data_IF_427710832525
#
_entry.id   IF_427710832525
#
_cell.length_a   1.000
_cell.length_b   1.000
_cell.length_c   1.000
_cell.angle_alpha   90.00
_cell.angle_beta   90.00
_cell.angle_gamma   90.00
#
_symmetry.space_group_name_H-M   'P 1'
#
loop_
_entity.id
_entity.type
_entity.pdbx_description
1 polymer ?
#
# COMPACT_ATOMS: atom_id res chain seq x y z
N UNK A 1 12.76 3.24 -22.59
CA UNK A 1 13.52 2.25 -23.31
C UNK A 1 13.11 2.01 -24.96
N UNK A 2 13.68 1.75 -25.95
CA UNK A 2 13.46 1.73 -26.99
C UNK A 2 14.32 -0.24 -27.28
N UNK A 3 13.22 -1.19 -28.09
CA UNK A 3 13.30 -2.54 -28.06
C UNK A 3 14.97 -2.42 -28.56
N UNK A 4 15.39 -1.55 -29.34
CA UNK A 4 16.96 -1.77 -29.84
C UNK A 4 17.88 -1.41 -28.79
N UNK A 5 17.86 -0.57 -27.47
CA UNK A 5 18.38 -0.52 -26.64
C UNK A 5 18.28 -1.69 -25.72
N UNK A 6 17.01 -2.33 -25.71
CA UNK A 6 17.23 -3.77 -24.39
C UNK A 6 17.67 -4.55 -25.05
N UNK A 7 17.57 -5.06 -26.75
CA UNK A 7 18.91 -5.76 -27.46
C UNK A 7 20.03 -5.72 -26.87
N UNK A 8 20.57 -4.45 -26.99
CA UNK A 8 21.85 -3.56 -27.04
C UNK A 8 22.83 -4.54 -25.94
N UNK A 9 21.85 -4.29 -24.93
CA UNK A 9 22.25 -4.34 -23.28
C UNK A 9 22.10 -5.50 -23.02
N UNK A 10 21.35 -6.71 -23.72
CA UNK A 10 21.20 -8.16 -23.52
C UNK A 10 22.90 -8.31 -23.89
N UNK A 11 22.91 -7.87 -25.31
CA UNK A 11 24.28 -8.40 -25.67
C UNK A 11 25.64 -8.10 -25.10
N UNK A 12 25.68 -6.78 -24.52
CA UNK A 12 26.37 -6.51 -23.64
C UNK A 12 26.84 -6.96 -21.75
N UNK A 13 25.48 -7.76 -22.09
CA UNK A 13 25.61 -8.95 -21.15
C UNK A 13 24.82 -8.45 -19.82
N UNK A 14 24.04 -7.36 -19.82
CA UNK A 14 23.57 -6.78 -18.86
C UNK A 14 22.25 -7.38 -17.87
N UNK A 15 21.53 -8.22 -18.78
CA UNK A 15 20.70 -8.73 -18.35
C UNK A 15 20.73 -10.31 -19.14
N UNK A 16 20.03 -11.54 -18.69
CA UNK A 16 19.71 -12.26 -19.45
C UNK A 16 18.67 -12.67 -20.63
N UNK A 17 18.92 -13.34 -21.44
CA UNK A 17 18.29 -13.29 -22.81
C UNK A 17 18.58 -14.86 -23.37
N UNK A 18 17.47 -15.29 -23.50
CA UNK A 18 17.38 -16.93 -24.29
C UNK A 18 17.22 -17.28 -25.92
N UNK A 19 17.24 -17.88 -26.22
CA UNK A 19 17.04 -17.43 -27.95
C UNK A 19 15.78 -18.83 -27.94
N UNK A 20 15.02 -18.74 -28.74
CA UNK A 20 14.45 -20.08 -29.50
C UNK A 20 15.21 -21.41 -30.64
N UNK A 21 14.54 -21.70 -30.46
CA UNK A 21 14.64 -23.01 -31.66
C UNK A 21 14.78 -22.62 -33.06
N UNK A 22 13.97 -21.08 -32.99
CA UNK A 22 13.81 -20.25 -34.11
C UNK A 22 15.05 -19.23 -33.94
N UNK A 23 15.71 -19.30 -33.31
CA UNK A 23 16.97 -18.26 -33.10
C UNK A 23 16.22 -16.75 -32.78
N UNK A 24 15.05 -16.36 -32.60
CA UNK A 24 14.99 -15.69 -32.10
C UNK A 24 14.92 -15.40 -30.34
N UNK A 25 15.26 -14.41 -29.73
CA UNK A 25 15.22 -13.61 -28.71
C UNK A 25 14.59 -13.33 -27.80
N UNK A 26 14.29 -13.95 -26.63
CA UNK A 26 13.40 -13.57 -26.21
C UNK A 26 13.88 -13.20 -24.85
N UNK A 27 13.06 -12.64 -24.14
CA UNK A 27 13.32 -11.55 -22.28
C UNK A 27 12.70 -12.60 -21.49
N UNK A 28 12.90 -12.50 -20.86
CA UNK A 28 12.19 -12.94 -19.59
C UNK A 28 11.87 -11.60 -18.62
N UNK A 29 9.96 -11.40 -18.58
CA UNK A 29 9.62 -10.22 -18.51
C UNK A 29 10.39 -9.87 -16.64
N UNK A 30 10.50 -10.93 -15.73
CA UNK A 30 11.04 -10.15 -14.74
C UNK A 30 12.18 -9.57 -14.52
N UNK A 31 13.74 -10.15 -15.09
CA UNK A 31 15.21 -10.11 -15.88
C UNK A 31 15.01 -8.26 -16.46
N UNK A 32 13.80 -8.23 -17.29
CA UNK A 32 13.43 -6.58 -17.99
C UNK A 32 13.51 -6.13 -16.78
N UNK A 33 12.37 -6.56 -16.16
CA UNK A 33 11.71 -5.02 -14.82
C UNK A 33 12.72 -5.09 -14.10
N UNK A 34 13.56 -5.85 -13.69
CA UNK A 34 14.72 -5.64 -12.82
C UNK A 34 15.54 -5.04 -13.30
N UNK A 35 16.42 -5.01 -14.91
CA UNK A 35 16.94 -4.21 -15.08
C UNK A 35 16.82 -2.53 -16.01
N UNK A 36 15.12 -2.65 -15.84
CA UNK A 36 14.84 -1.09 -15.94
C UNK A 36 14.88 -0.61 -14.76
N UNK A 37 14.95 -1.01 -13.61
CA UNK A 37 14.76 -0.41 -12.38
C UNK A 37 12.59 -0.19 -12.07
N UNK A 38 12.20 -0.99 -12.76
CA UNK A 38 10.92 -0.69 -12.53
C UNK A 38 10.76 -1.91 -11.47
N UNK A 39 8.91 -0.86 -10.33
CA UNK A 39 9.16 -1.70 -9.22
C UNK A 39 8.42 -3.19 -9.21
N UNK A 40 9.20 -3.91 -9.30
CA UNK A 40 8.81 -5.83 -8.95
C UNK A 40 7.54 -5.81 -7.74
N UNK A 41 6.79 -6.36 -7.85
CA UNK A 41 6.12 -6.56 -6.90
C UNK A 41 6.32 -6.70 -5.64
N UNK A 42 7.76 -7.19 -5.36
CA UNK A 42 8.48 -7.51 -3.76
C UNK A 42 8.77 -5.93 -3.53
N UNK A 43 9.36 -5.42 -4.19
CA UNK A 43 9.95 -3.56 -4.00
C UNK A 43 8.68 -2.89 -3.56
N UNK A 44 7.83 -3.03 -4.61
CA UNK A 44 6.57 -2.38 -4.01
C UNK A 44 5.92 -3.24 -2.67
N UNK A 45 5.92 -4.14 -2.19
CA UNK A 45 5.68 -4.42 -1.12
C UNK A 45 6.40 -3.93 0.46
N UNK A 46 7.98 -3.67 -0.07
CA UNK A 46 8.88 -3.36 0.74
C UNK A 46 8.75 -2.11 0.86
N UNK A 47 8.35 -1.06 0.18
CA UNK A 47 8.42 0.23 0.41
C UNK A 47 6.57 0.57 0.95
N UNK A 48 5.82 -0.50 0.85
CA UNK A 48 4.09 -0.11 1.83
C UNK A 48 4.73 0.42 3.34
N UNK A 49 5.07 1.79 3.29
CA UNK A 49 4.66 1.98 4.83
C UNK A 49 2.95 2.39 4.77
N UNK A 50 2.63 1.43 5.90
CA UNK A 50 0.95 0.95 5.89
C UNK A 50 0.62 2.02 7.51
N UNK A 51 -0.60 2.62 7.60
CA UNK A 51 -1.40 3.15 8.20
C UNK A 51 -2.19 2.46 9.15
N UNK A 52 -2.52 2.03 10.04
CA UNK A 52 -3.70 1.27 10.89
C UNK A 52 -4.45 2.12 11.32
N UNK A 53 -6.01 2.30 11.54
CA UNK A 53 -6.63 3.26 12.34
C UNK A 53 -7.75 2.74 13.02
N UNK A 54 -8.43 2.41 14.13
CA UNK A 54 -8.75 2.09 14.83
C UNK A 54 -9.75 2.95 15.95
N UNK A 55 -11.33 2.59 15.10
CA UNK A 55 -12.42 3.45 16.34
C UNK A 55 -13.23 2.67 16.93
N UNK A 56 -13.28 2.61 18.57
CA UNK A 56 -14.18 2.48 19.11
C UNK A 56 -15.34 3.67 19.32
N UNK A 57 -16.94 2.57 19.79
CA UNK A 57 -18.03 3.55 19.93
C UNK A 57 -17.89 4.41 21.24
N UNK A 58 -18.09 5.38 21.79
CA UNK A 58 -18.16 5.97 23.23
C UNK A 58 -18.61 5.45 24.09
N UNK A 59 -19.39 4.11 24.65
CA UNK A 59 -19.65 3.38 25.63
C UNK A 59 -18.94 2.50 26.06
N UNK A 60 -18.70 2.86 27.09
CA UNK A 60 -17.52 2.55 28.18
C UNK A 60 -17.26 0.77 28.40
N UNK A 61 -16.27 0.60 28.39
CA UNK A 61 -15.74 -0.81 28.46
C UNK A 61 -15.69 -1.46 27.12
N UNK A 62 -15.19 -0.63 25.68
CA UNK A 62 -14.21 -0.98 24.48
C UNK A 62 -12.95 -1.15 24.42
N UNK A 63 -12.67 -0.67 25.50
CA UNK A 63 -10.59 -0.29 25.50
C UNK A 63 -10.30 -1.53 24.97
N UNK A 64 -10.38 -3.01 25.61
CA UNK A 64 -10.06 -4.07 25.38
C UNK A 64 -10.52 -4.74 23.54
N UNK A 65 -11.64 -3.79 22.92
CA UNK A 65 -11.68 -4.11 21.85
C UNK A 65 -10.74 -3.07 20.73
N UNK A 66 -10.18 -1.88 21.16
CA UNK A 66 -9.13 -1.41 20.67
C UNK A 66 -7.93 -1.84 20.56
N UNK A 67 -7.60 -2.40 21.66
CA UNK A 67 -6.43 -3.25 22.05
C UNK A 67 -6.42 -4.49 20.82
N UNK A 68 -7.13 -5.15 20.82
CA UNK A 68 -7.76 -6.27 19.83
C UNK A 68 -7.40 -5.53 18.27
N UNK A 69 -8.29 -4.45 17.92
CA UNK A 69 -8.94 -3.96 17.01
C UNK A 69 -6.94 -4.01 16.37
N UNK A 70 -6.15 -3.68 17.18
CA UNK A 70 -4.79 -2.99 16.89
C UNK A 70 -3.71 -4.04 16.20
N UNK A 71 -3.87 -4.95 17.27
CA UNK A 71 -2.88 -6.47 17.33
C UNK A 71 -3.94 -6.92 15.82
N UNK A 72 -5.23 -7.51 15.23
CA UNK A 72 -5.21 -8.06 14.37
C UNK A 72 -4.83 -7.05 13.06
N UNK A 73 -4.93 -5.33 13.00
CA UNK A 73 -4.43 -4.66 12.29
C UNK A 73 -2.83 -4.54 11.94
N UNK A 74 -2.02 -4.52 13.10
CA UNK A 74 -0.62 -4.70 13.06
C UNK A 74 -0.80 -6.50 12.33
N UNK A 75 -1.40 -7.66 12.68
CA UNK A 75 -0.57 -8.86 12.07
C UNK A 75 -1.17 -8.97 10.64
N UNK A 76 -2.46 -8.08 10.82
CA UNK A 76 -2.92 -8.15 8.71
C UNK A 76 -1.40 -7.45 7.98
N UNK A 77 -0.73 -6.47 8.50
CA UNK A 77 0.37 -5.70 7.99
C UNK A 77 0.69 -6.25 7.02
N UNK A 78 1.00 -6.41 5.68
CA UNK A 78 1.89 -6.95 4.65
C UNK A 78 3.32 -5.74 4.27
N UNK A 79 3.28 -4.71 4.89
CA UNK A 79 4.75 -3.87 4.97
C UNK A 79 5.35 -3.21 6.48
N UNK A 80 5.69 -2.29 6.37
CA UNK A 80 6.48 -1.68 7.44
C UNK A 80 4.89 -0.76 8.32
N UNK A 81 4.67 -1.01 9.20
CA UNK A 81 4.05 -0.28 9.65
C UNK A 81 4.51 1.44 10.64
N UNK A 82 3.64 2.74 9.73
CA UNK A 82 4.11 3.76 10.24
C UNK A 82 3.60 4.10 11.46
N UNK A 83 2.23 3.59 11.05
CA UNK A 83 1.36 4.01 13.09
C UNK A 83 0.49 4.23 13.36
N UNK A 84 -0.30 3.66 14.52
CA UNK A 84 -1.66 3.26 14.56
C UNK A 84 -2.48 4.52 14.92
N UNK A 85 -3.43 4.99 14.28
CA UNK A 85 -4.56 6.23 15.00
C UNK A 85 -5.55 5.31 15.57
N UNK A 86 -5.78 5.91 16.71
CA UNK A 86 -6.85 5.64 17.72
C UNK A 86 -8.05 6.66 17.81
N UNK A 87 -9.38 6.76 17.54
CA UNK A 87 -10.27 7.23 17.84
C UNK A 87 -11.49 6.80 18.78
N UNK A 88 -12.03 7.75 19.82
CA UNK A 88 -13.35 6.91 20.29
C UNK A 88 -14.17 7.98 19.97
N UNK A 89 -15.17 7.55 19.74
CA UNK A 89 -16.28 8.50 19.32
C UNK A 89 -17.38 8.05 18.44
N UNK A 90 -18.76 9.01 17.93
CA UNK A 90 -19.51 8.29 16.97
C UNK A 90 -19.05 8.37 15.93
N UNK A 91 -19.74 7.29 15.17
CA UNK A 91 -18.92 7.46 13.44
C UNK A 91 -19.82 8.72 12.69
N UNK A 92 -20.72 9.91 13.48
CA UNK A 92 -21.32 10.79 12.93
C UNK A 92 -20.52 11.91 12.97
N UNK A 93 -19.15 11.77 14.21
CA UNK A 93 -18.57 12.75 14.08
C UNK A 93 -17.30 13.22 13.36
N UNK A 94 -17.16 14.19 12.81
CA UNK A 94 -16.01 13.96 11.82
C UNK A 94 -15.03 14.83 11.83
N UNK A 95 -14.62 15.57 13.24
CA UNK A 95 -13.98 15.98 13.67
C UNK A 95 -13.11 15.12 14.60
N UNK A 96 -13.01 14.30 14.33
CA UNK A 96 -11.81 13.22 14.85
C UNK A 96 -10.28 13.61 14.60
N UNK A 97 -9.49 13.38 16.08
CA UNK A 97 -8.01 13.81 16.04
C UNK A 97 -7.03 12.90 15.35
N UNK A 98 -7.44 11.53 15.66
CA UNK A 98 -7.13 10.46 15.30
C UNK A 98 -7.46 10.20 13.43
N UNK A 99 -8.11 10.33 12.60
CA UNK A 99 -8.56 10.41 11.70
C UNK A 99 -8.02 11.58 10.82
N UNK A 100 -7.97 12.97 11.35
CA UNK A 100 -7.54 14.25 10.43
C UNK A 100 -5.94 13.71 10.96
N UNK A 101 -4.94 13.40 11.90
CA UNK A 101 -3.54 13.45 11.80
C UNK A 101 -3.30 12.43 10.84
N UNK A 102 -4.09 11.68 10.66
CA UNK A 102 -3.73 10.33 9.83
C UNK A 102 -3.69 11.22 8.37
N UNK A 103 -5.51 11.85 7.85
CA UNK A 103 -5.06 12.54 6.66
C UNK A 103 -3.88 13.86 6.78
N UNK A 104 -3.38 14.42 7.65
CA UNK A 104 -2.59 15.43 7.55
C UNK A 104 -1.27 14.49 7.23
N UNK A 105 -0.82 13.28 7.81
CA UNK A 105 -0.07 12.44 6.84
C UNK A 105 -0.21 11.47 5.95
N UNK A 106 -1.37 11.56 5.41
CA UNK A 106 -1.62 11.13 3.92
C UNK A 106 -0.92 11.59 2.87
N UNK A 107 -1.52 13.05 3.39
CA UNK A 107 -0.93 14.45 2.33
C UNK A 107 0.32 14.90 2.55
N UNK A 108 1.43 14.27 3.40
CA UNK A 108 2.59 14.71 3.46
C UNK A 108 3.13 13.22 3.04
N UNK A 109 2.56 12.21 2.36
CA UNK A 109 3.27 11.15 1.63
C UNK A 109 4.31 10.25 2.80
N UNK A 110 3.72 10.09 3.68
CA UNK A 110 4.14 9.75 5.58
C UNK A 110 3.75 8.08 5.31
N UNK A 111 2.75 7.40 4.42
CA UNK A 111 2.37 6.03 4.12
C UNK A 111 1.73 5.85 2.66
N UNK A 112 1.61 4.66 2.61
CA UNK A 112 0.90 4.54 1.37
C UNK A 112 -0.32 3.92 1.11
N UNK A 113 -0.51 2.90 2.08
CA UNK A 113 -1.60 2.14 2.44
C UNK A 113 -2.34 2.65 3.92
N UNK A 114 -3.91 2.79 3.53
CA UNK A 114 -4.49 2.74 5.24
C UNK A 114 -5.08 0.96 5.42
N UNK A 115 -5.05 0.75 6.70
CA UNK A 115 -5.75 -0.56 6.90
C UNK A 115 -6.81 0.01 8.31
N UNK A 116 -7.90 -0.55 8.48
CA UNK A 116 -8.99 -0.36 8.72
C UNK A 116 -9.75 -1.35 9.10
N UNK A 117 -9.75 -1.99 10.91
CA UNK A 117 -10.70 -3.04 10.59
C UNK A 117 -12.46 -3.07 10.16
N UNK A 118 -13.08 -2.22 9.79
CA UNK A 118 -14.50 -1.97 9.56
C UNK A 118 -14.15 -0.79 8.50
N UNK A 119 -15.12 -0.97 7.14
CA UNK A 119 -14.92 0.35 6.49
C UNK A 119 -15.94 1.75 6.83
N UNK A 120 -17.01 1.05 8.07
CA UNK A 120 -17.90 2.59 8.62
C UNK A 120 -16.78 2.79 9.30
N UNK A 121 -15.58 3.01 9.53
CA UNK A 121 -15.06 3.31 10.52
C UNK A 121 -14.43 5.25 9.94
N UNK A 122 -13.82 4.76 8.73
CA UNK A 122 -13.83 6.07 7.83
C UNK A 122 -15.09 7.56 7.65
N UNK A 123 -15.73 6.90 7.14
CA UNK A 123 -17.04 7.60 7.64
C UNK A 123 -18.30 6.75 7.27
N UNK A 124 -19.20 6.79 7.88
CA UNK A 124 -20.85 6.17 7.91
C UNK A 124 -21.13 6.99 6.48
N UNK A 125 -20.68 6.92 5.29
CA UNK A 125 -21.65 7.20 3.72
C UNK A 125 -21.90 5.87 3.40
N UNK A 126 -23.82 5.54 3.59
CA UNK A 126 -24.42 4.84 2.60
C UNK A 126 -23.99 4.90 0.95
N UNK A 127 -23.13 4.46 0.88
CA UNK A 127 -22.25 4.42 -0.47
C UNK A 127 -21.51 3.25 -0.87
N UNK A 128 -21.26 2.31 -1.78
CA UNK A 128 -20.35 1.53 -2.13
C UNK A 128 -18.90 2.37 -1.91
N UNK A 129 -17.85 2.48 -1.42
CA UNK A 129 -16.85 2.77 -1.81
C UNK A 129 -15.94 1.70 -2.43
N UNK A 130 -15.56 1.33 -3.56
CA UNK A 130 -14.87 0.38 -4.12
C UNK A 130 -13.30 -0.25 -3.77
N UNK A 131 -12.60 -0.99 -3.98
CA UNK A 131 -11.48 -1.45 -3.87
C UNK A 131 -10.21 -0.28 -3.93
N UNK A 132 -9.60 -0.40 -2.71
CA UNK A 132 -7.84 0.16 -2.80
C UNK A 132 -8.01 1.72 -3.96
N UNK A 133 -7.69 3.22 -2.80
CA UNK A 133 -7.14 3.91 -2.99
C UNK A 133 -5.76 4.04 -3.47
N UNK A 134 -4.91 3.96 -4.49
CA UNK A 134 -4.37 4.04 -5.01
C UNK A 134 -3.97 5.78 -4.58
N UNK A 135 -2.88 6.00 -3.43
CA UNK A 135 -2.39 7.31 -3.44
C UNK A 135 -1.50 7.83 -4.85
N UNK A 136 -2.18 8.51 -5.51
CA UNK A 136 -1.48 8.74 -6.95
C UNK A 136 -0.26 9.24 -6.85
N UNK A 137 0.59 8.73 -7.54
CA UNK A 137 2.07 8.73 -7.90
C UNK A 137 2.14 10.67 -8.31
N UNK A 138 2.85 12.00 -7.84
CA UNK A 138 2.89 12.72 -8.33
C UNK A 138 4.14 13.08 -9.23
N UNK A 139 3.60 13.78 -10.53
CA UNK A 139 4.34 14.49 -11.29
C UNK A 139 5.68 15.33 -11.06
#
# INVERSE_FOLDING_TARGET
MSVVGVRKAASDGRFPSRRTSSDQRVFDREDLDIYLGRPTPESVRADRAEALYGRVSGSTGQESSLANQEKVLRESATGTVYRAYKDRGSGLRENRAGLNRMLDDTAKGRFTVVRVVWRDRLARFSGGMDRTLPVGGRR
#
